data_IF_771794013216
#
_entry.id   IF_771794013216
#
_cell.length_a   1.000
_cell.length_b   1.000
_cell.length_c   1.000
_cell.angle_alpha   90.00
_cell.angle_beta   90.00
_cell.angle_gamma   90.00
#
_symmetry.space_group_name_H-M   'P 1'
#
loop_
_entity.id
_entity.type
_entity.pdbx_description
1 polymer ?
#
# COMPACT_ATOMS: atom_id res chain seq x y z
N UNK A 1 19.65 13.79 -2.97
CA UNK A 1 18.48 12.80 -3.24
C UNK A 1 19.26 11.53 -1.57
N UNK A 2 20.35 11.41 -1.39
CA UNK A 2 20.85 10.19 -0.33
C UNK A 2 20.17 10.40 0.81
N UNK A 3 20.33 12.54 0.91
CA UNK A 3 19.95 12.65 2.54
C UNK A 3 18.32 12.49 2.87
N UNK A 4 17.73 12.89 1.24
CA UNK A 4 15.92 12.63 1.76
C UNK A 4 15.66 11.31 1.50
N UNK A 5 16.36 10.17 0.93
CA UNK A 5 16.28 8.76 0.55
C UNK A 5 16.20 8.60 2.39
N UNK A 6 17.29 8.43 3.01
CA UNK A 6 17.26 7.98 4.14
C UNK A 6 16.63 8.61 5.57
N UNK A 7 16.71 9.72 5.16
CA UNK A 7 15.35 10.82 6.06
C UNK A 7 14.23 9.94 5.92
N UNK A 8 13.53 9.59 4.90
CA UNK A 8 12.44 8.86 4.59
C UNK A 8 12.61 7.25 5.34
N UNK A 9 13.36 6.97 4.75
CA UNK A 9 13.46 5.37 5.52
C UNK A 9 13.76 5.66 7.29
N UNK A 10 14.11 6.37 7.61
CA UNK A 10 14.19 6.99 9.34
C UNK A 10 12.68 7.47 9.72
N UNK A 11 11.93 8.32 8.67
CA UNK A 11 10.40 8.40 9.08
C UNK A 11 9.60 7.60 9.27
N UNK A 12 9.70 6.14 8.11
CA UNK A 12 9.14 5.05 8.26
C UNK A 12 9.32 4.38 10.02
N UNK A 13 10.81 3.76 10.53
CA UNK A 13 11.32 3.80 11.46
C UNK A 13 10.53 4.52 12.38
N UNK A 14 10.31 5.53 12.73
CA UNK A 14 10.34 6.25 13.46
C UNK A 14 8.28 6.19 14.03
N UNK A 15 7.77 5.64 12.98
CA UNK A 15 6.10 5.33 12.98
C UNK A 15 5.77 4.45 14.12
N UNK A 16 6.77 3.49 13.86
CA UNK A 16 6.94 2.52 15.59
C UNK A 16 6.95 2.83 16.43
N UNK A 17 7.64 4.11 16.71
CA UNK A 17 8.31 4.90 18.56
C UNK A 17 7.27 5.56 18.96
N UNK A 18 6.85 5.76 17.93
CA UNK A 18 5.61 6.89 18.07
C UNK A 18 3.71 6.68 18.33
N UNK A 19 4.10 4.91 17.86
CA UNK A 19 2.98 4.73 18.63
C UNK A 19 3.50 3.61 19.72
N UNK A 20 4.17 3.89 20.69
CA UNK A 20 4.76 3.57 21.78
C UNK A 20 5.19 4.87 22.82
N UNK A 21 4.15 5.29 23.22
CA UNK A 21 4.85 6.39 24.21
C UNK A 21 5.32 6.04 25.72
N UNK A 22 6.25 5.55 25.94
CA UNK A 22 6.55 5.19 27.88
C UNK A 22 6.40 6.46 28.27
N UNK A 23 5.85 7.58 28.45
CA UNK A 23 6.02 8.28 29.78
C UNK A 23 4.50 8.64 30.14
N UNK A 24 3.23 8.00 29.73
CA UNK A 24 2.05 8.41 30.06
C UNK A 24 1.87 7.23 31.07
N UNK A 25 1.81 8.23 32.40
CA UNK A 25 1.46 7.13 33.71
C UNK A 25 0.33 6.98 33.72
N UNK A 26 0.00 5.86 33.02
CA UNK A 26 -1.11 5.41 32.78
C UNK A 26 -0.54 3.16 33.52
N UNK A 27 -1.81 2.98 34.11
CA UNK A 27 -1.81 1.59 34.71
C UNK A 27 -1.56 0.21 33.58
N UNK A 28 -1.75 0.92 32.40
CA UNK A 28 -1.49 0.12 30.70
C UNK A 28 -0.54 0.88 30.28
N UNK A 29 0.51 0.51 30.35
CA UNK A 29 1.68 1.03 29.07
C UNK A 29 1.09 0.78 28.07
N UNK A 30 0.53 -0.36 27.38
CA UNK A 30 0.26 -0.78 26.53
C UNK A 30 -0.94 0.07 25.24
N UNK A 31 -0.80 0.75 24.43
CA UNK A 31 -1.98 1.39 23.60
C UNK A 31 -2.93 -0.11 23.17
N UNK A 32 -4.12 0.50 22.95
CA UNK A 32 -5.38 -0.44 22.87
C UNK A 32 -4.83 -0.45 20.76
N UNK A 33 -5.15 -1.82 20.34
CA UNK A 33 -4.45 -1.49 18.93
C UNK A 33 -5.67 -1.17 18.30
N UNK A 34 -6.68 -0.54 18.67
CA UNK A 34 -7.69 1.08 17.94
C UNK A 34 -6.85 2.27 18.26
N UNK A 35 -6.36 2.49 19.28
CA UNK A 35 -5.77 3.81 19.33
C UNK A 35 -4.73 4.14 18.53
N UNK A 36 -3.80 2.89 18.66
CA UNK A 36 -2.70 2.77 18.03
C UNK A 36 -2.86 2.67 16.47
N UNK A 37 -3.52 2.28 15.97
CA UNK A 37 -3.98 2.50 14.43
C UNK A 37 -4.61 3.80 13.92
N UNK A 38 -5.63 4.08 15.15
CA UNK A 38 -6.18 6.00 14.51
C UNK A 38 -4.55 6.29 14.78
N UNK A 39 -3.48 6.52 15.75
CA UNK A 39 -2.44 7.45 15.88
C UNK A 39 -1.37 7.11 14.51
N UNK A 40 -1.12 5.73 14.14
CA UNK A 40 -0.52 5.63 13.03
C UNK A 40 -1.15 6.69 11.57
N UNK A 41 -2.67 6.38 11.52
CA UNK A 41 -3.06 6.60 10.27
C UNK A 41 -2.98 8.60 10.35
N UNK A 42 -2.71 8.76 11.54
CA UNK A 42 -2.36 10.61 11.42
C UNK A 42 -1.16 10.71 11.36
N UNK A 43 0.01 10.22 11.83
CA UNK A 43 1.55 9.99 11.51
C UNK A 43 1.83 9.90 10.10
N UNK A 44 1.07 8.94 9.19
CA UNK A 44 0.78 8.56 7.99
C UNK A 44 0.39 9.81 6.85
N UNK A 45 -0.43 10.97 7.20
CA UNK A 45 -0.96 11.47 6.70
C UNK A 45 -0.58 13.05 7.00
N UNK A 46 0.72 12.92 8.04
CA UNK A 46 2.35 14.32 7.71
C UNK A 46 3.53 13.63 7.38
N UNK A 47 3.42 12.20 6.52
CA UNK A 47 4.74 11.50 6.22
C UNK A 47 4.52 12.03 4.92
N UNK A 48 5.81 12.66 4.25
CA UNK A 48 6.36 12.87 2.88
C UNK A 48 6.84 12.37 2.41
N UNK A 49 6.92 12.05 1.46
CA UNK A 49 7.18 10.38 0.25
C UNK A 49 8.02 11.83 -0.67
N UNK A 50 9.24 12.00 -0.58
CA UNK A 50 10.19 12.43 -1.58
C UNK A 50 9.85 11.51 -2.78
N UNK A 51 10.61 12.22 -3.67
CA UNK A 51 10.76 11.52 -5.11
C UNK A 51 11.69 10.76 -5.33
N UNK A 52 11.76 9.70 -6.00
CA UNK A 52 12.13 8.21 -6.03
C UNK A 52 12.53 7.87 -5.13
N UNK A 53 11.58 8.03 -3.74
CA UNK A 53 11.69 6.85 -2.61
C UNK A 53 12.11 5.95 -3.41
N UNK A 54 12.17 4.98 -2.34
CA UNK A 54 12.24 3.57 -2.03
C UNK A 54 12.25 2.77 -1.01
N UNK A 55 11.99 1.36 -0.91
CA UNK A 55 12.64 0.86 0.47
C UNK A 55 13.64 -0.16 0.37
N UNK A 56 14.67 -0.05 1.20
CA UNK A 56 15.76 -0.95 1.00
C UNK A 56 15.73 -2.29 0.98
N UNK A 57 14.47 -2.54 0.81
CA UNK A 57 14.08 -3.93 0.80
C UNK A 57 15.15 -5.20 -0.74
N UNK A 58 15.46 -4.87 -1.12
CA UNK A 58 15.55 -4.87 -2.20
C UNK A 58 17.26 -5.39 -2.74
N UNK A 59 17.70 -6.45 -4.07
CA UNK A 59 18.96 -5.93 -4.20
C UNK A 59 18.99 -5.29 -4.88
N UNK A 60 20.78 -4.83 -5.19
CA UNK A 60 21.10 -3.77 -6.58
C UNK A 60 20.84 -4.21 -7.59
N UNK A 61 20.91 -5.44 -8.03
CA UNK A 61 20.72 -6.26 -9.49
C UNK A 61 18.84 -6.15 -8.97
N UNK A 62 18.07 -5.76 -8.65
CA UNK A 62 16.42 -5.57 -8.68
C UNK A 62 16.30 -4.41 -9.35
N UNK A 63 15.15 -4.42 -10.13
CA UNK A 63 14.48 -3.24 -10.71
C UNK A 63 13.70 -2.38 -9.91
N UNK A 64 14.48 -1.02 -10.29
CA UNK A 64 14.22 0.22 -9.58
C UNK A 64 12.68 0.52 -9.16
N UNK A 65 11.96 0.61 -8.19
CA UNK A 65 10.62 0.36 -8.29
C UNK A 65 10.62 1.41 -6.72
N UNK A 66 9.96 2.98 -7.39
CA UNK A 66 9.79 3.74 -6.35
C UNK A 66 8.21 4.11 -5.58
N UNK A 67 8.41 4.68 -3.92
CA UNK A 67 7.34 4.54 -3.43
C UNK A 67 6.49 5.68 -4.19
N UNK A 68 5.07 5.78 -4.50
CA UNK A 68 4.36 6.29 -4.75
C UNK A 68 3.25 6.88 -3.99
N UNK A 69 2.92 6.09 -2.89
CA UNK A 69 1.78 5.93 -1.46
C UNK A 69 1.93 5.38 -0.72
N UNK A 70 1.61 5.43 0.48
CA UNK A 70 1.61 4.41 1.50
C UNK A 70 -0.04 4.56 2.14
N UNK A 71 -0.60 3.50 1.70
CA UNK A 71 -2.22 3.70 2.16
C UNK A 71 -2.09 3.37 3.91
N UNK A 72 -3.30 4.43 3.92
CA UNK A 72 -3.39 4.72 5.76
C UNK A 72 -4.48 3.95 5.71
N UNK A 73 -5.54 3.35 5.19
CA UNK A 73 -6.53 2.06 5.76
C UNK A 73 -6.12 0.96 5.33
N UNK A 74 -4.91 0.41 4.90
CA UNK A 74 -4.60 -0.64 4.74
C UNK A 74 -3.36 -0.89 5.85
N UNK A 75 -3.43 -0.65 6.99
CA UNK A 75 -2.25 -0.91 8.10
C UNK A 75 -2.40 -1.71 8.84
N UNK A 76 -1.43 -1.99 9.85
CA UNK A 76 -1.81 -2.78 11.32
C UNK A 76 -0.88 -2.59 11.99
N UNK A 77 -1.27 -2.82 13.24
CA UNK A 77 -0.34 -2.69 14.20
C UNK A 77 -0.77 -3.70 15.20
N UNK A 78 1.15 -4.14 15.95
CA UNK A 78 0.89 -5.13 16.32
C UNK A 78 1.99 -4.72 17.81
N UNK A 79 1.14 -4.57 18.65
CA UNK A 79 1.54 -3.98 20.06
C UNK A 79 1.80 -4.57 21.13
N UNK A 80 2.83 -5.12 21.59
CA UNK A 80 3.40 -5.65 22.55
C UNK A 80 3.62 -4.87 24.02
N UNK A 81 3.78 -5.41 24.89
CA UNK A 81 4.19 -4.38 26.49
C UNK A 81 5.25 -3.76 26.19
N UNK A 82 6.49 -3.82 25.38
CA UNK A 82 7.55 -2.98 25.59
C UNK A 82 7.64 -2.12 24.05
N UNK A 83 6.97 -2.58 23.26
CA UNK A 83 7.15 -2.15 21.84
C UNK A 83 5.68 -2.22 20.91
N UNK A 84 5.61 -1.25 20.06
CA UNK A 84 5.03 -1.26 19.15
C UNK A 84 5.62 -1.53 17.75
N UNK A 85 5.02 -2.69 16.89
CA UNK A 85 5.33 -2.45 15.26
C UNK A 85 4.10 -1.90 14.49
N UNK A 86 4.47 -1.81 12.63
CA UNK A 86 3.84 -1.33 12.25
C UNK A 86 3.54 -1.98 11.12
N UNK A 87 2.18 -2.44 10.33
CA UNK A 87 2.15 -2.92 9.07
C UNK A 87 1.85 -1.83 8.31
N UNK A 88 2.58 -2.01 7.20
CA UNK A 88 2.46 -0.60 6.19
C UNK A 88 2.18 -1.50 5.03
N UNK A 89 1.20 -0.89 4.10
CA UNK A 89 0.74 -1.26 2.64
C UNK A 89 1.78 -0.43 1.54
N UNK A 90 2.46 -0.61 0.97
CA UNK A 90 2.95 0.57 0.57
C UNK A 90 2.57 0.70 -1.45
N UNK A 91 2.01 1.39 -1.99
CA UNK A 91 1.97 1.15 -3.17
C UNK A 91 3.48 1.68 -4.08
N UNK A 92 3.99 0.84 -4.71
CA UNK A 92 5.26 1.55 -5.95
C UNK A 92 4.78 1.20 -7.40
N UNK A 93 5.84 2.07 -7.93
CA UNK A 93 5.60 1.87 -9.35
C UNK A 93 7.21 1.73 -9.82
N UNK A 94 7.09 0.80 -10.76
CA UNK A 94 8.33 0.13 -11.26
C UNK A 94 8.90 1.60 -12.30
N UNK A 95 10.24 1.90 -12.59
CA UNK A 95 10.67 2.65 -13.33
C UNK A 95 10.36 2.34 -14.79
N UNK A 96 9.95 2.90 -15.72
CA UNK A 96 9.63 3.46 -17.01
C UNK A 96 10.60 2.80 -18.11
N UNK A 97 12.00 3.34 -17.55
CA UNK A 97 13.28 2.78 -17.98
C UNK A 97 13.38 1.37 -17.14
N UNK A 98 13.24 0.63 -16.70
CA UNK A 98 13.07 -0.36 -16.50
C UNK A 98 15.04 -0.68 -15.76
N UNK A 99 15.31 0.12 -15.39
CA UNK A 99 16.62 0.46 -14.63
C UNK A 99 16.49 -0.31 -13.60
N UNK A 100 17.62 -0.90 -13.24
CA UNK A 100 18.24 -1.76 -11.64
C UNK A 100 18.09 -0.60 -10.59
N UNK A 101 18.16 -0.86 -9.60
CA UNK A 101 19.17 -0.26 -8.59
C UNK A 101 20.13 0.55 -8.76
N UNK A 102 21.03 -0.47 -9.06
CA UNK A 102 22.36 -0.08 -9.38
C UNK A 102 22.94 0.82 -10.10
N UNK A 103 21.99 1.38 -11.29
CA UNK A 103 21.68 2.20 -12.51
C UNK A 103 21.85 3.24 -11.61
N UNK A 104 20.52 3.16 -11.12
CA UNK A 104 20.20 4.78 -10.37
C UNK A 104 21.18 4.76 -9.68
N UNK A 105 21.00 4.76 -8.79
CA UNK A 105 22.82 4.95 -7.94
C UNK A 105 24.19 5.59 -8.62
N UNK A 106 24.26 4.75 -9.53
CA UNK A 106 25.02 5.02 -10.38
C UNK A 106 24.73 6.50 -10.98
N UNK A 107 24.08 6.52 -11.53
CA UNK A 107 23.55 7.85 -12.74
C UNK A 107 23.12 8.99 -11.49
N UNK A 108 22.75 8.96 -10.22
CA UNK A 108 22.75 9.99 -9.11
C UNK A 108 24.54 10.67 -8.41
N UNK A 109 24.90 9.17 -8.37
CA UNK A 109 26.48 9.31 -8.13
C UNK A 109 27.52 10.13 -9.28
N UNK A 110 27.08 10.30 -10.67
CA UNK A 110 27.78 10.75 -11.79
C UNK A 110 27.37 12.22 -11.51
N UNK A 111 26.13 12.31 -11.49
CA UNK A 111 25.22 13.55 -11.67
C UNK A 111 26.15 14.78 -10.62
N UNK A 112 26.47 15.03 -10.77
CA UNK A 112 27.42 16.17 -9.64
C UNK A 112 26.63 17.76 -9.69
N UNK A 113 25.41 17.70 -10.83
CA UNK A 113 24.75 19.21 -10.46
C UNK A 113 23.20 18.75 -10.05
N UNK A 114 23.04 17.88 -9.97
CA UNK A 114 21.44 17.70 -9.23
C UNK A 114 20.67 17.42 -10.47
N UNK A 115 20.66 17.80 -11.56
CA UNK A 115 19.67 17.84 -12.67
C UNK A 115 18.91 16.31 -13.25
N UNK A 116 19.98 15.61 -12.97
CA UNK A 116 19.29 14.33 -13.00
C UNK A 116 18.16 13.57 -12.06
N UNK A 117 18.75 14.33 -10.91
CA UNK A 117 17.72 13.71 -9.65
C UNK A 117 15.98 14.83 -10.41
N UNK A 118 15.98 15.93 -10.60
CA UNK A 118 14.71 16.52 -11.21
C UNK A 118 14.12 16.03 -12.38
N UNK A 119 15.26 15.21 -13.49
CA UNK A 119 14.85 14.67 -14.53
C UNK A 119 14.32 13.57 -14.22
N UNK A 120 14.75 13.07 -12.85
CA UNK A 120 14.15 11.71 -12.86
C UNK A 120 13.21 12.06 -11.72
N UNK A 121 12.59 12.50 -11.16
CA UNK A 121 11.45 12.78 -10.75
C UNK A 121 10.64 13.26 -11.54
N UNK A 122 10.45 14.14 -12.85
CA UNK A 122 9.80 14.41 -13.53
C UNK A 122 9.15 12.79 -14.35
N UNK A 123 10.71 12.03 -14.47
CA UNK A 123 9.94 11.34 -15.18
C UNK A 123 8.47 9.76 -15.03
N UNK A 124 8.95 9.77 -13.98
CA UNK A 124 7.98 8.94 -12.46
C UNK A 124 6.90 9.78 -12.12
N UNK A 125 6.20 10.97 -12.49
CA UNK A 125 5.33 11.21 -12.38
C UNK A 125 5.05 11.82 -11.00
N UNK A 126 4.09 12.49 -10.36
CA UNK A 126 3.47 13.12 -8.90
C UNK A 126 3.52 12.32 -8.33
N UNK A 127 4.35 12.65 -6.67
CA UNK A 127 3.73 11.30 -5.85
C UNK A 127 2.33 11.96 -5.09
N UNK A 128 2.10 10.81 -4.30
CA UNK A 128 0.63 11.13 -3.66
C UNK A 128 0.57 12.94 -3.52
N UNK A 129 1.49 13.37 -2.68
CA UNK A 129 1.19 14.82 -2.34
C UNK A 129 1.14 15.75 -3.38
N UNK A 130 1.43 15.47 -4.25
CA UNK A 130 1.30 16.24 -5.67
C UNK A 130 0.49 15.77 -6.31
N UNK A 131 -0.56 14.73 -6.31
CA UNK A 131 -1.84 14.55 -6.75
C UNK A 131 -2.98 15.09 -5.51
N UNK A 132 -2.62 15.10 -4.41
CA UNK A 132 -3.53 15.64 -3.37
C UNK A 132 -3.75 17.05 -3.80
N UNK A 133 -1.98 18.23 -3.28
CA UNK A 133 -2.16 19.33 -4.00
C UNK A 133 -2.96 19.75 -5.49
N UNK A 134 -2.64 18.98 -6.21
CA UNK A 134 -3.63 18.91 -7.71
C UNK A 134 -4.95 19.11 -7.08
N UNK A 135 -5.45 17.87 -6.47
CA UNK A 135 -6.79 17.90 -6.09
C UNK A 135 -7.75 19.15 -5.60
N UNK A 136 -6.79 19.62 -4.67
CA UNK A 136 -7.28 20.94 -3.67
C UNK A 136 -7.63 22.42 -4.46
N UNK A 137 -7.26 22.43 -6.44
CA UNK A 137 -7.88 23.19 -7.14
C UNK A 137 -8.53 23.14 -8.21
N UNK A 138 -9.28 22.07 -8.21
CA UNK A 138 -10.18 21.61 -9.47
C UNK A 138 -11.80 21.53 -8.41
N UNK A 139 -12.34 22.81 -8.78
CA UNK A 139 -13.79 22.84 -8.20
C UNK A 139 -14.51 21.60 -9.20
N UNK A 140 -15.67 21.58 -8.57
CA UNK A 140 -17.00 20.72 -9.20
C UNK A 140 -17.45 20.07 -10.81
N UNK A 141 -17.40 19.25 -11.45
CA UNK A 141 -17.94 18.99 -12.31
C UNK A 141 -18.97 17.46 -12.16
N UNK A 142 -20.32 17.25 -11.81
CA UNK A 142 -21.10 16.42 -11.45
C UNK A 142 -21.16 15.86 -13.25
N UNK A 143 -21.73 14.40 -13.24
CA UNK A 143 -22.08 13.60 -14.39
C UNK A 143 -22.25 12.10 -13.48
N UNK A 144 -23.54 11.26 -12.92
CA UNK A 144 -24.62 10.86 -13.28
C UNK A 144 -24.52 9.17 -14.10
N UNK A 145 -24.72 8.72 -13.33
CA UNK A 145 -25.75 7.46 -13.52
C UNK A 145 -26.01 7.17 -14.76
N UNK A 146 -25.76 6.14 -15.59
CA UNK A 146 -26.59 4.60 -16.31
C UNK A 146 -25.70 3.72 -16.36
N UNK A 147 -26.21 2.55 -16.41
CA UNK A 147 -26.28 1.20 -16.80
C UNK A 147 -27.20 0.77 -16.03
N UNK A 148 -28.37 -0.09 -16.62
CA UNK A 148 -29.84 -0.71 -16.42
C UNK A 148 -30.27 -1.18 -17.25
N UNK A 149 -31.03 -2.62 -18.05
CA UNK A 149 -32.10 -2.99 -18.74
C UNK A 149 -31.09 -3.03 -19.99
N UNK A 150 -31.63 -4.40 -20.43
CA UNK A 150 -31.93 -5.05 -21.76
C UNK A 150 -32.34 -6.44 -21.16
N UNK A 151 -33.56 -6.58 -21.18
CA UNK A 151 -34.85 -7.55 -21.15
C UNK A 151 -34.87 -8.25 -22.81
N UNK A 152 -34.74 -9.50 -22.56
CA UNK A 152 -35.16 -10.01 -23.79
C UNK A 152 -35.56 -11.39 -23.31
N UNK A 153 -36.96 -11.46 -23.87
CA UNK A 153 -37.53 -12.92 -23.59
C UNK A 153 -36.96 -13.63 -24.03
N UNK A 154 -36.92 -15.07 -23.92
CA UNK A 154 -37.12 -16.84 -24.16
C UNK A 154 -37.95 -17.84 -23.42
N UNK A 155 -38.73 -18.11 -23.94
CA UNK A 155 -39.32 -19.44 -23.36
C UNK A 155 -38.80 -20.18 -23.82
N UNK A 156 -38.50 -22.09 -22.74
CA UNK A 156 -38.73 -23.13 -23.29
C UNK A 156 -37.19 -23.84 -22.91
N UNK A 157 -37.52 -25.12 -21.92
CA UNK A 157 -37.51 -26.35 -22.01
C UNK A 157 -36.66 -27.00 -20.55
N UNK A 158 -37.76 -27.40 -20.35
CA UNK A 158 -37.77 -28.33 -19.00
C UNK A 158 -37.08 -29.46 -19.35
N UNK A 159 -35.71 -29.60 -18.84
CA UNK A 159 -35.42 -30.87 -18.54
C UNK A 159 -33.97 -30.62 -17.69
N UNK A 160 -33.82 -29.74 -18.31
CA UNK A 160 -32.16 -28.70 -17.84
C UNK A 160 -31.87 -28.03 -16.38
N UNK A 161 -33.18 -28.28 -15.47
CA UNK A 161 -33.36 -27.33 -14.20
C UNK A 161 -32.94 -27.69 -13.15
N UNK A 162 -32.62 -29.33 -13.55
CA UNK A 162 -31.98 -30.06 -11.93
C UNK A 162 -30.07 -29.89 -11.84
N UNK A 163 -29.48 -29.85 -13.15
CA UNK A 163 -28.32 -29.63 -12.81
C UNK A 163 -28.00 -28.16 -12.65
N UNK A 164 -28.24 -27.35 -13.42
CA UNK A 164 -28.63 -25.74 -12.43
C UNK A 164 -28.52 -25.47 -11.33
N UNK A 165 -29.74 -26.25 -10.29
CA UNK A 165 -30.02 -26.03 -8.83
C UNK A 165 -28.67 -26.66 -8.58
N UNK A 166 -27.95 -27.49 -8.55
CA UNK A 166 -26.91 -28.55 -7.74
C UNK A 166 -25.75 -27.69 -8.07
N UNK A 167 -25.72 -26.61 -9.04
CA UNK A 167 -24.30 -25.53 -9.51
C UNK A 167 -24.74 -24.37 -8.89
N UNK A 168 -25.64 -23.85 -8.75
CA UNK A 168 -25.93 -22.56 -8.03
C UNK A 168 -26.00 -23.33 -6.48
N UNK A 169 -26.24 -23.94 -5.63
CA UNK A 169 -26.53 -24.37 -4.54
C UNK A 169 -24.87 -24.70 -4.22
N UNK A 170 -24.03 -25.19 -5.14
CA UNK A 170 -22.40 -25.32 -4.71
C UNK A 170 -21.75 -23.90 -4.85
N UNK A 171 -22.46 -23.25 -5.97
CA UNK A 171 -21.98 -21.72 -6.28
C UNK A 171 -22.18 -21.17 -4.86
N UNK A 172 -22.86 -21.11 -4.03
CA UNK A 172 -23.95 -19.99 -3.20
C UNK A 172 -22.88 -21.35 -1.60
N UNK A 173 -22.73 -22.22 -1.41
CA UNK A 173 -22.07 -22.89 -0.50
C UNK A 173 -20.71 -22.29 -0.69
N UNK A 174 -19.96 -22.63 -2.02
CA UNK A 174 -18.69 -21.41 -1.97
C UNK A 174 -18.53 -20.23 -1.54
N UNK A 175 -19.61 -19.46 -2.07
CA UNK A 175 -19.31 -18.07 -1.66
C UNK A 175 -19.67 -17.78 0.10
N UNK A 176 -20.48 -18.87 0.80
CA UNK A 176 -20.89 -18.85 2.21
C UNK A 176 -19.66 -19.10 2.56
N UNK A 177 -18.66 -20.25 2.56
CA UNK A 177 -17.40 -20.58 3.20
C UNK A 177 -16.47 -19.68 2.67
N UNK A 178 -16.37 -18.78 1.43
CA UNK A 178 -15.00 -17.78 1.34
C UNK A 178 -16.37 -16.82 2.10
N UNK A 179 -17.26 -16.43 2.42
CA UNK A 179 -17.60 -15.43 3.41
C UNK A 179 -17.34 -15.70 5.07
N UNK A 180 -17.00 -16.52 5.46
CA UNK A 180 -17.10 -16.94 6.99
C UNK A 180 -15.71 -17.05 6.98
N UNK A 181 -14.65 -17.49 5.69
CA UNK A 181 -13.09 -17.82 5.44
C UNK A 181 -12.67 -16.15 6.19
N UNK A 182 -13.44 -15.51 5.02
CA UNK A 182 -12.62 -13.75 4.97
C UNK A 182 -13.38 -13.21 6.60
N UNK A 183 -14.52 -13.57 7.16
CA UNK A 183 -14.57 -13.08 8.38
C UNK A 183 -13.47 -13.85 9.26
N UNK A 184 -12.87 -14.80 9.13
CA UNK A 184 -12.05 -15.34 10.22
C UNK A 184 -10.71 -15.00 10.27
N UNK A 185 -10.07 -15.03 8.56
CA UNK A 185 -9.07 -14.71 8.38
C UNK A 185 -8.83 -13.35 7.46
N UNK A 186 -9.82 -12.54 7.38
CA UNK A 186 -9.49 -11.86 6.38
C UNK A 186 -9.56 -11.55 5.12
N UNK A 187 -9.83 -10.83 4.24
CA UNK A 187 -10.03 -10.89 2.84
C UNK A 187 -8.10 -11.37 1.69
N UNK A 188 -8.25 -12.16 1.23
CA UNK A 188 -7.22 -12.57 0.66
C UNK A 188 -6.23 -11.62 0.00
N UNK A 189 -5.02 -11.42 0.42
CA UNK A 189 -4.01 -10.83 -0.49
C UNK A 189 -4.10 -10.52 -1.92
N UNK A 190 -4.69 -11.35 -2.61
CA UNK A 190 -4.60 -10.86 -3.91
C UNK A 190 -5.92 -10.03 -4.03
N UNK A 191 -6.67 -9.57 -3.82
CA UNK A 191 -8.35 -9.53 -3.36
C UNK A 191 -7.82 -8.31 -2.41
N UNK A 192 -7.46 -7.96 -1.70
CA UNK A 192 -6.72 -6.63 -1.04
C UNK A 192 -5.91 -5.86 -2.08
N UNK A 193 -5.43 -6.39 -2.04
CA UNK A 193 -4.11 -5.97 -3.74
C UNK A 193 -5.18 -5.42 -5.03
N UNK A 194 -6.03 -6.30 -5.07
CA UNK A 194 -7.12 -5.40 -6.59
C UNK A 194 -7.92 -4.27 -6.06
N UNK A 195 -8.42 -4.50 -4.83
CA UNK A 195 -9.42 -3.33 -4.28
C UNK A 195 -8.40 -2.02 -4.02
N UNK A 196 -7.22 -2.22 -3.30
CA UNK A 196 -6.45 -1.34 -3.16
C UNK A 196 -6.24 -0.58 -4.78
N UNK A 197 -5.63 -1.65 -5.82
CA UNK A 197 -5.34 -0.64 -6.95
C UNK A 197 -6.41 -0.03 -8.04
N UNK A 198 -7.91 -0.39 -7.42
CA UNK A 198 -8.92 0.00 -8.26
C UNK A 198 -9.08 1.63 -7.30
N UNK A 199 -8.60 1.69 -6.43
CA UNK A 199 -9.37 2.45 -5.80
C UNK A 199 -8.08 4.06 -5.46
N UNK A 200 -6.76 3.18 -5.52
CA UNK A 200 -5.44 4.09 -5.93
C UNK A 200 -5.37 5.26 -7.78
N UNK A 201 -5.37 6.10 -7.31
CA UNK A 201 -4.63 7.17 -8.01
C UNK A 201 -3.56 6.57 -9.04
N UNK A 202 -2.95 5.93 -8.52
CA UNK A 202 -1.41 4.90 -8.86
C UNK A 202 -1.91 3.61 -9.72
N UNK A 203 -3.17 3.86 -9.66
CA UNK A 203 -2.95 1.50 -9.50
C UNK A 203 -3.49 1.31 -11.07
N UNK A 204 -3.68 2.72 -11.99
CA UNK A 204 -3.56 2.38 -13.65
C UNK A 204 -2.30 2.29 -13.56
N UNK A 205 -1.47 2.93 -13.61
CA UNK A 205 0.30 2.75 -14.26
C UNK A 205 0.65 1.56 -14.05
N UNK A 206 1.55 1.44 -15.48
CA UNK A 206 2.37 0.27 -15.74
C UNK A 206 2.79 -0.03 -14.52
N UNK A 207 3.27 -1.15 -14.17
CA UNK A 207 4.43 -1.87 -12.94
C UNK A 207 4.01 -1.50 -11.42
N UNK A 208 2.82 -0.88 -11.45
CA UNK A 208 2.14 -0.96 -9.99
C UNK A 208 2.11 -2.08 -9.14
N UNK A 209 2.38 -1.78 -7.90
CA UNK A 209 2.63 -3.06 -7.02
C UNK A 209 1.96 -1.78 -5.92
N UNK A 210 1.85 -3.24 -5.12
CA UNK A 210 1.51 -3.33 -3.66
C UNK A 210 2.56 -4.32 -3.20
N UNK A 211 3.15 -3.99 -2.00
CA UNK A 211 3.90 -4.21 -1.05
C UNK A 211 3.70 -4.40 0.12
N UNK A 212 3.66 -5.18 1.34
CA UNK A 212 3.46 -5.26 2.62
C UNK A 212 4.82 -5.04 3.29
N UNK A 213 5.31 -3.67 4.12
CA UNK A 213 6.60 -4.23 5.21
C UNK A 213 6.22 -3.67 6.29
N UNK A 214 6.86 -4.44 7.08
CA UNK A 214 6.53 -4.21 8.54
C UNK A 214 7.88 -3.22 9.04
N UNK A 215 7.33 -1.99 9.57
CA UNK A 215 8.22 -1.48 10.01
C UNK A 215 8.06 -1.91 11.88
N UNK A 216 9.70 -2.22 12.28
CA UNK A 216 9.80 -2.02 13.47
C UNK A 216 11.03 -0.91 14.03
N UNK A 217 10.82 -1.03 15.10
CA UNK A 217 11.99 -0.23 15.72
C UNK A 217 12.24 -0.63 17.29
N UNK A 218 13.75 -0.45 17.75
CA UNK A 218 13.86 -0.83 18.83
C UNK A 218 14.29 -2.25 19.16
N UNK A 219 13.94 -3.27 18.12
CA UNK A 219 13.92 -4.91 17.63
C UNK A 219 15.33 -5.10 16.47
N UNK A 220 16.95 -5.51 17.42
CA UNK A 220 17.92 -6.36 16.69
C UNK A 220 17.64 -7.32 16.02
N UNK A 221 17.12 -6.79 14.69
CA UNK A 221 16.58 -7.97 13.78
C UNK A 221 18.14 -8.73 13.03
N UNK A 222 18.98 -8.36 13.50
CA UNK A 222 20.27 -8.97 12.87
C UNK A 222 20.46 -10.31 12.74
N UNK A 223 19.58 -10.82 14.13
CA UNK A 223 19.80 -12.33 14.43
C UNK A 223 18.84 -12.77 13.05
N UNK A 224 17.60 -11.81 12.52
CA UNK A 224 16.85 -12.49 11.49
C UNK A 224 17.20 -13.14 10.54
N UNK A 225 18.60 -12.26 10.17
CA UNK A 225 19.11 -11.56 8.49
C UNK A 225 19.62 -13.36 8.57
N UNK A 226 20.42 -13.87 9.65
CA UNK A 226 21.35 -14.92 9.30
C UNK A 226 19.95 -16.42 9.19
N UNK A 227 19.36 -16.35 8.96
CA UNK A 227 19.03 -17.79 9.06
C UNK A 227 18.80 -18.40 7.79
#
# INVERSE_FOLDING_TARGET
YITAQRDFVRSLAALSEELYAPDVPSMSRRPEASAAKSRLRQLLSELRIPPLAYVPLTRSSHLFRHVVRISPDEVGVFVTRERASALLCIEVVADERRRKLSELFQAVRDDGDGKLFEDLSADHGPTVLDVLAARDGEDDDEHTHAHAQARAHAQGASTAAHENDVAEDELNARRICAESLDALYGEPWVDQSRRVRRHSAFGKRPGWQLEPIISKTNDDVRQEVFV
#
